data_IF_910050102703
#
_entry.id   IF_910050102703
#
_cell.length_a   1.000
_cell.length_b   1.000
_cell.length_c   1.000
_cell.angle_alpha   90.00
_cell.angle_beta   90.00
_cell.angle_gamma   90.00
#
_symmetry.space_group_name_H-M   'P 1'
#
loop_
_entity.id
_entity.type
_entity.pdbx_description
1 polymer ?
#
# COMPACT_ATOMS: atom_id res chain seq x y z
N UNK A 1 17.07 -5.72 -7.69
CA UNK A 1 17.18 -5.34 -8.89
C UNK A 1 16.16 -5.59 -9.63
N UNK A 2 16.54 -3.97 -10.54
CA UNK A 2 15.29 -4.01 -11.81
C UNK A 2 15.07 -5.08 -12.62
N UNK A 3 15.94 -6.14 -12.77
CA UNK A 3 16.13 -7.46 -14.08
C UNK A 3 15.18 -8.32 -12.92
N UNK A 4 15.19 -8.22 -12.13
CA UNK A 4 14.23 -9.00 -11.27
C UNK A 4 12.85 -8.52 -10.51
N UNK A 5 12.29 -6.98 -10.77
CA UNK A 5 11.39 -6.67 -10.41
C UNK A 5 10.18 -6.99 -10.97
N UNK A 6 9.12 -7.76 -10.39
CA UNK A 6 7.52 -8.08 -10.79
C UNK A 6 6.83 -6.92 -11.03
N UNK A 7 6.44 -6.76 -12.34
CA UNK A 7 5.11 -5.74 -13.20
C UNK A 7 4.04 -6.35 -12.56
N UNK A 8 3.64 -7.26 -12.35
CA UNK A 8 2.06 -7.74 -11.34
C UNK A 8 2.15 -7.91 -9.70
N UNK A 9 3.40 -7.76 -9.36
CA UNK A 9 2.94 -7.66 -7.59
C UNK A 9 3.87 -6.76 -7.26
N UNK A 10 3.56 -5.60 -7.29
CA UNK A 10 4.50 -4.24 -6.69
C UNK A 10 4.22 -3.99 -4.94
N UNK A 11 5.39 -4.28 -4.49
CA UNK A 11 5.16 -4.05 -2.90
C UNK A 11 5.97 -2.80 -2.58
N UNK A 12 5.16 -1.89 -1.44
CA UNK A 12 5.58 -0.71 -1.33
C UNK A 12 5.91 -0.76 0.21
N UNK A 13 6.78 0.25 0.73
CA UNK A 13 7.16 0.08 2.08
C UNK A 13 7.33 1.60 2.46
N UNK A 14 6.97 1.85 3.75
CA UNK A 14 6.32 3.14 3.90
C UNK A 14 8.05 3.79 4.99
N UNK A 15 8.94 4.81 4.45
CA UNK A 15 9.89 5.23 4.74
C UNK A 15 9.76 6.10 5.49
N UNK A 16 9.12 7.02 6.04
CA UNK A 16 8.89 8.05 6.93
C UNK A 16 9.52 7.55 8.49
N UNK A 17 10.34 8.50 8.90
CA UNK A 17 10.70 8.29 10.36
C UNK A 17 10.23 8.67 11.27
N UNK A 18 9.01 8.66 10.77
CA UNK A 18 7.97 9.05 12.50
C UNK A 18 7.21 7.87 12.49
N UNK A 19 7.43 6.82 11.88
CA UNK A 19 6.58 6.00 11.66
C UNK A 19 7.82 4.52 12.53
N UNK A 20 6.92 4.44 14.01
CA UNK A 20 7.49 3.47 14.51
C UNK A 20 7.60 1.93 14.55
N UNK A 21 6.12 1.57 13.90
CA UNK A 21 5.92 0.36 13.91
C UNK A 21 5.43 0.68 12.74
N UNK A 22 6.29 0.34 11.52
CA UNK A 22 5.55 0.00 9.97
C UNK A 22 4.55 -1.01 9.76
N UNK A 23 4.60 -2.04 10.78
CA UNK A 23 3.98 -3.37 9.93
C UNK A 23 2.53 -2.90 10.90
N UNK A 24 2.34 -2.33 11.82
CA UNK A 24 1.01 -1.69 12.30
C UNK A 24 0.42 -0.46 11.14
N UNK A 25 1.29 0.30 11.24
CA UNK A 25 0.91 1.66 10.14
C UNK A 25 0.77 1.30 8.79
N UNK A 26 1.53 0.18 7.72
CA UNK A 26 1.00 -0.27 6.86
C UNK A 26 -0.65 -0.83 6.91
N UNK A 27 -1.12 -1.72 8.22
CA UNK A 27 -2.15 -2.39 8.23
C UNK A 27 -3.02 -1.62 8.38
N UNK A 28 -2.91 0.06 9.37
CA UNK A 28 -3.65 0.92 9.25
C UNK A 28 -4.40 1.37 7.72
N UNK A 29 -3.29 1.70 7.18
CA UNK A 29 -3.12 2.29 5.52
C UNK A 29 -4.38 1.56 5.03
N UNK A 30 -3.84 -0.03 4.71
CA UNK A 30 -4.63 -0.55 4.08
C UNK A 30 -6.07 -0.68 4.93
N UNK A 31 -6.37 -0.58 6.06
CA UNK A 31 -7.73 -0.75 6.39
C UNK A 31 -8.58 0.45 6.17
N UNK A 32 -8.08 1.53 5.52
CA UNK A 32 -8.34 3.02 6.15
C UNK A 32 -8.99 2.67 4.50
N UNK A 33 -8.31 2.66 3.66
CA UNK A 33 -8.09 2.65 2.01
C UNK A 33 -9.46 1.37 1.81
N UNK A 34 -9.48 0.11 2.50
CA UNK A 34 -10.91 -1.00 2.25
C UNK A 34 -11.67 -0.10 2.94
N UNK A 35 -11.73 1.06 3.94
CA UNK A 35 -13.09 1.30 4.43
C UNK A 35 -13.58 2.11 3.38
N UNK A 36 -12.61 3.37 3.01
CA UNK A 36 -13.48 3.79 1.44
C UNK A 36 -13.52 3.00 0.44
N UNK A 37 -13.78 1.80 0.68
CA UNK A 37 -13.48 0.77 -0.76
C UNK A 37 -12.91 1.11 -2.35
N UNK A 38 -11.71 2.07 -1.64
CA UNK A 38 -10.48 1.94 -2.85
C UNK A 38 -9.77 0.74 -2.89
N UNK A 39 -9.35 0.42 -2.36
CA UNK A 39 -8.51 -0.95 -2.44
C UNK A 39 -9.10 -2.15 -0.96
N UNK A 40 -8.63 -3.48 -1.80
CA UNK A 40 -8.73 -4.39 -1.09
C UNK A 40 -7.56 -5.87 -1.36
N UNK A 41 -7.53 -6.37 -0.15
CA UNK A 41 -6.48 -7.40 -0.21
C UNK A 41 -4.77 -6.66 -0.70
N UNK A 42 -4.60 -5.51 -0.58
CA UNK A 42 -3.43 -5.23 -0.39
C UNK A 42 -2.48 -4.58 0.53
N UNK A 43 -2.41 -5.58 1.56
CA UNK A 43 -1.47 -5.99 2.83
C UNK A 43 -0.81 -6.85 2.45
N UNK A 44 0.82 -6.66 2.83
CA UNK A 44 2.04 -7.54 3.39
C UNK A 44 1.23 -8.72 3.94
N UNK A 45 1.87 -9.88 2.72
CA UNK A 45 1.92 -11.34 3.71
C UNK A 45 2.66 -11.54 5.05
N UNK A 46 2.68 -12.58 5.35
CA UNK A 46 3.75 -12.59 6.62
C UNK A 46 4.84 -12.70 6.79
N UNK A 47 5.69 -13.24 5.48
CA UNK A 47 7.06 -13.54 5.33
C UNK A 47 7.64 -12.19 4.63
N UNK A 48 7.22 -11.29 3.96
CA UNK A 48 7.05 -10.00 3.38
C UNK A 48 8.02 -9.08 4.43
N UNK A 49 8.25 -7.79 4.12
CA UNK A 49 8.68 -6.54 4.56
C UNK A 49 7.34 -5.98 5.15
N UNK A 50 7.34 -5.23 5.95
CA UNK A 50 6.35 -4.25 6.46
C UNK A 50 6.53 -3.30 5.38
N UNK A 51 4.59 -3.08 5.15
CA UNK A 51 4.52 -2.08 3.59
C UNK A 51 3.24 -3.37 3.17
N UNK A 52 2.88 -2.56 1.42
CA UNK A 52 1.54 -2.65 0.87
C UNK A 52 2.14 -3.71 -0.31
N UNK A 53 1.05 -4.35 -0.28
CA UNK A 53 1.29 -5.16 -1.67
C UNK A 53 0.27 -5.35 -3.08
N UNK A 54 0.29 -4.48 -4.03
CA UNK A 54 -0.64 -4.02 -4.64
C UNK A 54 -0.46 -4.66 -6.01
N UNK A 55 -1.44 -5.70 -6.81
CA UNK A 55 -1.68 -6.46 -7.83
C UNK A 55 -2.05 -5.34 -9.08
N UNK A 56 -1.20 -5.90 -9.83
CA UNK A 56 -0.96 -4.59 -11.08
C UNK A 56 -0.94 -5.86 -12.09
N UNK A 57 -1.18 -7.23 -12.21
CA UNK A 57 -1.27 -7.77 -13.00
C UNK A 57 -2.57 -7.55 -14.35
N UNK A 58 -2.98 -8.69 -15.45
CA UNK A 58 -3.64 -8.23 -16.50
C UNK A 58 -5.17 -8.45 -16.00
N UNK A 59 -5.51 -8.17 -14.48
CA UNK A 59 -7.56 -8.27 -14.43
C UNK A 59 -7.28 -6.81 -13.72
N UNK A 60 -6.37 -5.94 -13.15
CA UNK A 60 -6.38 -4.62 -12.82
C UNK A 60 -5.80 -3.65 -14.26
N UNK A 61 -6.94 -2.27 -14.40
CA UNK A 61 -6.41 -1.32 -14.78
C UNK A 61 -5.54 -0.35 -15.03
N UNK A 62 -4.92 0.14 -15.66
CA UNK A 62 -4.08 1.15 -15.38
C UNK A 62 -4.71 2.64 -14.65
N UNK A 63 -5.71 2.69 -15.13
CA UNK A 63 -6.94 3.94 -14.76
C UNK A 63 -7.02 3.65 -13.24
N UNK A 64 -7.56 2.31 -12.47
CA UNK A 64 -7.54 1.87 -11.42
C UNK A 64 -6.71 2.11 -10.54
N UNK A 65 -5.26 1.18 -10.72
CA UNK A 65 -3.96 1.84 -9.95
C UNK A 65 -3.63 3.71 -9.65
N UNK A 66 -4.09 4.56 -11.10
CA UNK A 66 -3.65 6.24 -11.02
C UNK A 66 -5.13 6.39 -9.79
N UNK A 67 -5.83 6.25 -10.35
CA UNK A 67 -7.38 6.60 -9.12
C UNK A 67 -6.79 6.06 -7.98
N UNK A 68 -6.28 4.82 -7.19
CA UNK A 68 -6.37 4.22 -5.87
C UNK A 68 -4.88 5.48 -5.57
N UNK A 69 -3.89 5.64 -6.44
CA UNK A 69 -2.91 7.04 -5.70
C UNK A 69 -3.08 7.60 -5.07
N UNK A 70 -3.67 8.76 -5.24
CA UNK A 70 -4.24 10.00 -4.56
C UNK A 70 -4.57 9.53 -2.97
N UNK A 71 -5.83 8.58 -2.83
CA UNK A 71 -6.45 7.87 -2.28
C UNK A 71 -5.29 7.07 -0.68
N UNK A 72 -4.13 6.17 -1.70
CA UNK A 72 -3.21 6.11 -0.53
C UNK A 72 -2.22 7.63 0.01
N UNK A 73 -1.87 8.23 -1.00
CA UNK A 73 -1.31 9.58 -0.59
C UNK A 73 -2.35 10.48 0.57
N UNK A 74 -3.55 10.33 0.76
CA UNK A 74 -4.18 10.49 1.73
C UNK A 74 -4.25 9.77 2.85
N UNK A 75 -4.49 8.48 2.87
CA UNK A 75 -4.68 7.45 3.67
C UNK A 75 -3.36 7.53 4.60
N UNK A 76 -2.12 7.41 4.04
CA UNK A 76 -0.77 7.89 4.50
C UNK A 76 -0.90 9.44 5.38
N UNK A 77 -1.36 10.53 5.06
CA UNK A 77 -1.32 11.58 5.84
C UNK A 77 -2.27 11.76 7.27
N UNK A 78 -3.67 10.79 6.69
CA UNK A 78 -4.36 10.70 7.69
C UNK A 78 -4.13 9.29 8.90
N UNK A 79 -3.12 8.95 8.45
CA UNK A 79 -2.28 7.77 9.37
C UNK A 79 -1.27 8.74 10.37
N UNK A 80 -0.39 9.39 9.53
CA UNK A 80 0.75 10.09 9.85
C UNK A 80 -0.05 11.12 10.79
N UNK A 81 -1.27 11.65 10.85
CA UNK A 81 -1.57 12.89 12.13
C UNK A 81 -2.27 12.35 12.85
N UNK A 82 -2.42 10.88 13.13
CA UNK A 82 -3.27 10.00 13.92
C UNK A 82 -2.15 9.12 14.66
N UNK A 83 -1.04 9.41 14.71
CA UNK A 83 0.14 8.68 15.45
C UNK A 83 0.88 9.58 16.83
#
# INVERSE_FOLDING_TARGET
DPATRSNTSVCLKFTDDRIQDGAKFAKAVAKRLETENVAYDIGAYRDAPAGLRVWCGGTVETSDIVAMLPWLEWAFEQEIAAL
#
